data_IF_490110149638
#
_entry.id   IF_490110149638
#
_cell.length_a   1.000
_cell.length_b   1.000
_cell.length_c   1.000
_cell.angle_alpha   90.00
_cell.angle_beta   90.00
_cell.angle_gamma   90.00
#
_symmetry.space_group_name_H-M   'P 1'
#
loop_
_entity.id
_entity.type
_entity.pdbx_description
1 polymer ?
#
# COMPACT_ATOMS: atom_id res chain seq x y z
N UNK A 1 10.58 17.59 -23.07
CA UNK A 1 11.15 16.98 -21.91
C UNK A 1 10.49 15.37 -21.90
N UNK A 2 11.18 14.76 -22.22
CA UNK A 2 10.52 12.94 -21.89
C UNK A 2 10.27 12.65 -20.60
N UNK A 3 9.00 12.26 -20.20
CA UNK A 3 8.68 11.96 -18.53
C UNK A 3 9.21 10.47 -18.88
N UNK A 4 10.41 9.94 -17.69
CA UNK A 4 11.01 9.03 -17.82
C UNK A 4 10.89 8.07 -16.74
N UNK A 5 9.28 8.37 -16.68
CA UNK A 5 8.38 7.49 -15.19
C UNK A 5 8.10 6.30 -15.77
N UNK A 6 9.03 5.16 -16.03
CA UNK A 6 8.40 3.63 -16.30
C UNK A 6 6.88 3.34 -15.76
N UNK A 7 6.18 2.66 -16.19
CA UNK A 7 4.83 2.78 -15.30
C UNK A 7 5.46 1.47 -14.17
N UNK A 8 6.52 0.91 -13.81
CA UNK A 8 6.72 -0.08 -13.13
C UNK A 8 7.10 0.89 -11.85
N UNK A 9 7.50 1.97 -11.97
CA UNK A 9 7.80 2.61 -10.88
C UNK A 9 6.84 3.28 -9.98
N UNK A 10 5.66 3.68 -11.05
CA UNK A 10 4.61 4.77 -10.76
C UNK A 10 3.54 3.67 -9.71
N UNK A 11 3.26 2.26 -10.23
CA UNK A 11 2.85 1.10 -9.53
C UNK A 11 3.78 0.76 -8.06
N UNK A 12 5.20 0.67 -8.16
CA UNK A 12 5.89 0.56 -7.06
C UNK A 12 5.36 1.77 -6.07
N UNK A 13 5.50 2.95 -6.68
CA UNK A 13 5.18 3.96 -5.50
C UNK A 13 3.68 4.04 -5.21
N UNK A 14 2.62 3.44 -5.82
CA UNK A 14 1.07 3.22 -4.89
C UNK A 14 0.82 2.40 -4.37
N UNK A 15 1.62 1.32 -4.24
CA UNK A 15 2.28 -0.15 -3.79
C UNK A 15 2.44 0.14 -2.00
N UNK A 16 3.05 1.39 -2.06
CA UNK A 16 4.17 1.88 -1.42
C UNK A 16 3.20 2.46 -0.24
N UNK A 17 2.67 3.79 -0.79
CA UNK A 17 1.59 4.51 -0.39
C UNK A 17 0.28 4.15 0.12
N UNK A 18 -0.35 2.76 -0.36
CA UNK A 18 -1.20 2.10 0.03
C UNK A 18 -0.64 1.41 1.40
N UNK A 19 0.22 0.66 1.13
CA UNK A 19 0.97 0.15 2.52
C UNK A 19 0.98 0.74 3.97
N UNK A 20 1.66 2.21 3.04
CA UNK A 20 1.73 3.00 4.45
C UNK A 20 0.30 3.68 5.62
N UNK A 21 -0.68 3.54 4.17
CA UNK A 21 -2.02 4.35 4.48
C UNK A 21 -2.68 3.21 5.53
N UNK A 22 -2.63 1.90 5.16
CA UNK A 22 -3.00 0.70 5.46
C UNK A 22 -2.73 0.70 7.24
N UNK A 23 -1.19 0.54 7.21
CA UNK A 23 -0.43 0.25 8.39
C UNK A 23 -0.78 1.49 9.40
N UNK A 24 -1.45 2.64 9.19
CA UNK A 24 -2.17 4.15 9.66
C UNK A 24 -3.63 3.83 10.01
N UNK A 25 -4.56 2.92 9.78
CA UNK A 25 -5.95 2.53 10.25
C UNK A 25 -5.73 1.61 11.36
N UNK A 26 -6.76 1.95 12.42
CA UNK A 26 -6.90 1.37 13.23
C UNK A 26 -8.36 1.46 13.48
N UNK A 27 -9.26 0.96 13.93
CA UNK A 27 -9.24 -0.69 13.14
C UNK A 27 -9.11 -0.64 11.80
N UNK A 28 -8.62 -1.52 11.04
CA UNK A 28 -8.61 -1.35 9.78
C UNK A 28 -9.37 -1.81 8.63
N UNK A 29 -9.94 -1.14 7.81
CA UNK A 29 -11.07 -1.04 6.67
C UNK A 29 -11.13 -2.49 6.49
N UNK A 30 -12.09 -3.03 6.69
CA UNK A 30 -13.10 -4.41 6.46
C UNK A 30 -13.99 -4.07 4.67
N UNK A 31 -13.60 -4.87 3.74
CA UNK A 31 -12.70 -5.84 3.56
C UNK A 31 -11.70 -4.92 2.86
N UNK A 32 -10.45 -5.40 3.48
CA UNK A 32 -8.99 -5.08 3.30
C UNK A 32 -8.89 -4.60 1.85
N UNK A 33 -9.12 -5.42 0.68
CA UNK A 33 -8.71 -5.34 -0.39
C UNK A 33 -9.11 -4.57 -1.51
N UNK A 34 -10.22 -4.80 -1.12
CA UNK A 34 -11.37 -3.54 -2.01
C UNK A 34 -11.15 -2.41 -1.83
N UNK A 35 -11.10 -2.10 -0.30
CA UNK A 35 -10.80 -0.93 0.22
C UNK A 35 -9.82 -0.16 -0.54
N UNK A 36 -8.25 -0.84 -0.46
CA UNK A 36 -6.96 -0.45 -1.29
C UNK A 36 -7.23 -0.09 -2.40
N UNK A 37 -8.04 -1.46 -3.59
CA UNK A 37 -8.30 -1.12 -4.87
C UNK A 37 -9.21 0.29 -5.49
N UNK A 38 -10.11 0.49 -4.41
CA UNK A 38 -11.20 1.35 -4.56
C UNK A 38 -10.07 3.14 -4.60
N UNK A 39 -9.19 3.15 -3.43
CA UNK A 39 -8.55 4.10 -2.77
C UNK A 39 -7.71 4.19 -3.78
N UNK A 40 -6.60 3.11 -3.99
CA UNK A 40 -5.53 3.69 -4.67
C UNK A 40 -5.43 2.97 -6.46
N UNK A 41 -6.42 2.83 -6.85
CA UNK A 41 -6.61 2.19 -8.16
C UNK A 41 -5.64 1.10 -8.65
N UNK A 42 -5.39 0.34 -7.44
CA UNK A 42 -4.54 -1.16 -7.61
C UNK A 42 -5.41 -2.05 -8.27
N UNK A 43 -4.40 -3.33 -8.87
CA UNK A 43 -4.68 -4.23 -9.37
C UNK A 43 -5.24 -5.35 -7.78
N UNK A 44 -5.46 -6.38 -7.63
CA UNK A 44 -5.23 -7.57 -7.05
C UNK A 44 -4.31 -7.69 -6.27
N UNK A 45 -3.29 -8.18 -7.15
CA UNK A 45 -1.68 -8.23 -7.26
C UNK A 45 -1.21 -7.30 -5.87
N UNK A 46 -1.09 -5.78 -6.67
CA UNK A 46 -0.61 -4.98 -5.67
C UNK A 46 -1.62 -4.67 -4.95
N UNK A 47 -2.65 -4.69 -4.39
CA UNK A 47 -3.47 -4.97 -3.04
C UNK A 47 -3.33 -5.74 -2.16
N UNK A 48 -2.93 -6.93 -2.78
CA UNK A 48 -2.25 -7.70 -1.76
C UNK A 48 -0.71 -7.71 -0.89
N UNK A 49 0.11 -7.27 -2.22
CA UNK A 49 1.26 -7.04 -1.54
C UNK A 49 1.17 -5.46 -0.64
N UNK A 50 0.54 -4.75 -0.90
CA UNK A 50 0.30 -3.60 0.03
C UNK A 50 -0.35 -3.73 0.85
N UNK A 51 -1.25 -5.02 1.46
CA UNK A 51 -1.76 -5.83 2.82
C UNK A 51 -0.54 -6.10 2.93
N UNK A 52 0.29 -6.73 2.70
CA UNK A 52 1.65 -7.62 3.03
C UNK A 52 2.54 -6.74 3.65
N UNK A 53 2.40 -5.32 2.80
CA UNK A 53 3.75 -4.94 3.18
C UNK A 53 3.17 -3.60 4.28
N UNK A 54 2.08 -3.04 4.48
CA UNK A 54 1.33 -2.99 5.31
C UNK A 54 1.54 -3.28 6.94
N UNK A 55 2.08 -4.80 7.24
CA UNK A 55 1.83 -5.47 8.37
C UNK A 55 3.43 -5.39 8.93
N UNK A 56 3.96 -5.58 7.93
CA UNK A 56 5.70 -4.89 8.46
C UNK A 56 5.97 -3.84 8.96
N UNK A 57 5.03 -2.32 8.45
CA UNK A 57 5.00 -1.60 9.03
C UNK A 57 4.51 -1.20 9.97
N UNK A 58 3.60 -1.97 10.68
CA UNK A 58 2.84 -2.08 12.02
C UNK A 58 4.35 -2.66 12.83
N UNK A 59 4.86 -3.78 12.25
CA UNK A 59 5.69 -4.70 13.27
C UNK A 59 7.06 -3.28 13.38
N UNK A 60 7.45 -2.54 12.58
CA UNK A 60 8.20 -1.93 12.86
C UNK A 60 8.31 -0.83 13.40
N UNK A 61 7.25 0.11 13.34
CA UNK A 61 6.48 0.92 14.16
C UNK A 61 6.01 0.25 15.44
N UNK A 62 6.06 -0.92 16.00
CA UNK A 62 5.78 -1.38 17.39
C UNK A 62 7.57 -1.84 17.98
N UNK A 63 8.37 -1.53 17.08
CA UNK A 63 9.77 -1.99 17.84
C UNK A 63 10.54 -0.57 18.05
N UNK A 64 10.35 -0.01 17.27
CA UNK A 64 10.78 1.53 17.26
C UNK A 64 9.68 3.00 17.95
N UNK A 65 8.89 2.57 18.07
CA UNK A 65 7.36 3.57 18.80
C UNK A 65 7.91 2.79 20.58
#
# INVERSE_FOLDING_TARGET
MADLTAPEHQRSEAVVEAAQWLAEQNPPPYPTIPALRSRFGLSAVEACEAAALSHRYRIFRKAHG
#
